data_IF_349678066014
#
_entry.id   IF_349678066014
#
_cell.length_a   1.000
_cell.length_b   1.000
_cell.length_c   1.000
_cell.angle_alpha   90.00
_cell.angle_beta   90.00
_cell.angle_gamma   90.00
#
_symmetry.space_group_name_H-M   'P 1'
#
loop_
_entity.id
_entity.type
_entity.pdbx_description
1 polymer ?
#
# COMPACT_ATOMS: atom_id res chain seq x y z
N UNK A 1 -15.39 1.13 10.48
CA UNK A 1 -14.30 1.51 9.17
C UNK A 1 -14.75 0.23 8.19
N UNK A 2 -14.68 -0.67 8.20
CA UNK A 2 -15.60 -1.03 7.08
C UNK A 2 -16.60 -0.39 6.45
N UNK A 3 -17.76 -0.19 7.04
CA UNK A 3 -18.88 0.39 7.18
C UNK A 3 -18.71 1.76 6.11
N UNK A 4 -17.94 2.45 6.13
CA UNK A 4 -17.54 3.37 5.86
C UNK A 4 -16.83 3.45 4.57
N UNK A 5 -15.72 2.62 4.19
CA UNK A 5 -15.67 1.97 2.96
C UNK A 5 -16.49 1.62 1.97
N UNK A 6 -17.34 0.85 2.61
CA UNK A 6 -18.39 0.57 1.75
C UNK A 6 -19.33 1.45 1.22
N UNK A 7 -19.74 1.88 2.06
CA UNK A 7 -20.84 3.44 1.97
C UNK A 7 -19.78 4.60 0.25
N UNK A 8 -18.64 4.25 0.85
CA UNK A 8 -17.90 5.37 -0.14
C UNK A 8 -18.05 4.80 -1.87
N UNK A 9 -17.58 3.55 -1.70
CA UNK A 9 -17.87 2.97 -2.73
C UNK A 9 -19.30 2.46 -3.41
N UNK A 10 -20.38 2.44 -2.67
CA UNK A 10 -21.26 2.23 -3.01
C UNK A 10 -21.60 3.92 -3.55
N UNK A 11 -21.74 5.06 -2.81
CA UNK A 11 -21.29 6.14 -3.20
C UNK A 11 -21.08 7.15 -4.10
N UNK A 12 -19.51 6.59 -4.87
CA UNK A 12 -18.73 6.67 -6.14
C UNK A 12 -19.46 5.82 -7.46
N UNK A 13 -19.87 4.99 -7.24
CA UNK A 13 -20.48 4.55 -7.74
C UNK A 13 -22.13 4.62 -8.56
N UNK A 14 -22.97 5.05 -7.61
CA UNK A 14 -23.83 6.37 -7.53
C UNK A 14 -24.52 7.67 -8.40
N UNK A 15 -22.87 7.59 -7.46
CA UNK A 15 -22.98 9.22 -8.48
C UNK A 15 -21.95 9.54 -9.75
N UNK A 16 -21.41 8.38 -9.91
CA UNK A 16 -20.33 8.14 -11.04
C UNK A 16 -18.86 9.13 -11.08
N UNK A 17 -19.05 8.73 -9.60
CA UNK A 17 -17.54 10.07 -9.73
C UNK A 17 -16.19 9.20 -9.39
N UNK A 18 -15.18 10.15 -9.65
CA UNK A 18 -13.71 9.36 -9.03
C UNK A 18 -13.13 8.82 -10.80
N UNK A 19 -11.83 9.15 -10.78
CA UNK A 19 -10.85 8.74 -11.72
C UNK A 19 -11.82 7.76 -12.87
N UNK A 20 -11.82 6.54 -12.43
CA UNK A 20 -12.95 5.56 -12.92
C UNK A 20 -13.83 5.50 -13.87
N UNK A 21 -14.36 5.99 -13.08
CA UNK A 21 -15.68 6.79 -13.85
C UNK A 21 -15.77 8.21 -14.91
N UNK A 22 -14.82 8.26 -14.68
CA UNK A 22 -14.48 9.87 -16.13
C UNK A 22 -13.74 9.21 -17.47
N UNK A 23 -13.25 7.98 -17.06
CA UNK A 23 -13.02 7.19 -18.68
C UNK A 23 -13.51 6.69 -18.99
N UNK A 24 -14.51 7.02 -19.77
CA UNK A 24 -15.75 6.23 -20.99
C UNK A 24 -14.91 4.91 -21.20
N UNK A 25 -15.99 3.69 -21.49
CA UNK A 25 -15.65 2.53 -22.07
C UNK A 25 -14.59 1.57 -21.97
N UNK A 26 -13.80 1.91 -20.16
CA UNK A 26 -12.36 1.01 -19.95
C UNK A 26 -13.27 -0.06 -19.57
N UNK A 27 -12.53 -1.20 -20.51
CA UNK A 27 -12.30 -2.68 -20.31
C UNK A 27 -12.50 -2.76 -18.73
N UNK A 28 -13.61 -4.16 -18.31
CA UNK A 28 -12.95 -4.72 -16.97
C UNK A 28 -11.86 -4.49 -16.57
N UNK A 29 -10.79 -5.57 -17.32
CA UNK A 29 -9.64 -5.31 -16.73
C UNK A 29 -8.34 -4.20 -16.58
N UNK A 30 -8.75 -3.16 -17.65
CA UNK A 30 -7.94 -1.76 -17.33
C UNK A 30 -9.41 -1.39 -15.83
N UNK A 31 -10.29 -1.29 -16.15
CA UNK A 31 -10.56 -0.76 -14.66
C UNK A 31 -10.18 -1.29 -13.55
N UNK A 32 -9.97 -3.20 -13.00
CA UNK A 32 -9.70 -3.43 -11.93
C UNK A 32 -8.03 -3.46 -12.24
N UNK A 33 -6.91 -3.42 -13.24
CA UNK A 33 -5.50 -2.92 -12.84
C UNK A 33 -5.62 -1.51 -12.19
N UNK A 34 -6.38 -0.74 -12.81
CA UNK A 34 -5.85 1.06 -13.14
C UNK A 34 -6.56 1.03 -11.14
N UNK A 35 -7.90 0.78 -11.00
CA UNK A 35 -8.25 0.82 -9.65
C UNK A 35 -7.11 0.52 -8.75
N UNK A 36 -6.60 -0.97 -8.33
CA UNK A 36 -5.63 -1.60 -7.92
C UNK A 36 -4.20 -0.65 -7.46
N UNK A 37 -4.01 -0.41 -8.77
CA UNK A 37 -2.90 0.79 -9.42
C UNK A 37 -2.88 1.53 -8.51
N UNK A 38 -4.19 2.73 -8.46
CA UNK A 38 -3.82 3.96 -7.92
C UNK A 38 -4.58 3.97 -5.95
N UNK A 39 -5.20 3.08 -6.07
CA UNK A 39 -5.65 2.38 -4.47
C UNK A 39 -4.31 1.79 -4.16
N UNK A 40 -3.38 1.31 -4.60
CA UNK A 40 -1.92 1.20 -4.07
C UNK A 40 -0.80 2.71 -3.59
N UNK A 41 -1.26 3.11 -4.76
CA UNK A 41 -0.10 4.59 -5.23
C UNK A 41 -0.67 5.08 -3.52
N UNK A 42 -2.08 5.07 -3.35
CA UNK A 42 -3.28 6.27 -2.47
C UNK A 42 -3.04 6.02 -1.32
N UNK A 43 -3.75 4.50 -1.22
CA UNK A 43 -4.03 4.02 0.32
C UNK A 43 -2.97 3.26 1.10
N UNK A 44 -1.77 2.97 0.30
CA UNK A 44 -0.45 2.26 0.89
C UNK A 44 0.86 3.02 0.73
N UNK A 45 1.22 3.51 -0.29
CA UNK A 45 2.78 4.60 -0.81
C UNK A 45 2.59 5.40 -0.28
N UNK A 46 1.57 6.58 -0.37
CA UNK A 46 1.26 7.62 -0.25
C UNK A 46 1.14 7.60 1.46
N UNK A 47 0.39 7.02 2.46
CA UNK A 47 0.85 7.30 3.84
C UNK A 47 1.90 6.63 4.20
N UNK A 48 2.77 5.79 4.32
CA UNK A 48 3.88 5.05 4.55
C UNK A 48 5.02 6.24 4.55
N UNK A 49 4.62 6.69 2.98
CA UNK A 49 6.00 7.92 2.48
C UNK A 49 5.62 9.09 3.52
N UNK A 50 4.26 9.18 3.66
CA UNK A 50 3.85 10.44 4.62
C UNK A 50 4.47 10.10 6.30
N UNK A 51 4.21 8.92 6.54
CA UNK A 51 4.74 8.72 7.93
C UNK A 51 5.90 8.28 7.84
N UNK A 52 7.05 8.48 7.37
CA UNK A 52 8.35 8.81 7.02
C UNK A 52 8.92 10.22 7.52
N UNK A 53 8.21 10.36 6.45
CA UNK A 53 8.67 12.32 6.26
C UNK A 53 7.77 13.26 7.44
N UNK A 54 6.68 12.91 7.86
CA UNK A 54 6.18 13.78 8.77
C UNK A 54 6.73 13.34 10.31
N UNK A 55 7.23 13.86 10.91
CA UNK A 55 8.09 13.56 12.55
C UNK A 55 7.01 13.10 13.56
N UNK A 56 5.51 13.66 13.52
CA UNK A 56 4.60 12.81 14.75
C UNK A 56 4.53 11.72 13.82
N UNK A 57 3.62 11.64 12.44
CA UNK A 57 3.58 10.14 11.82
C UNK A 57 4.52 9.14 12.48
N UNK A 58 5.96 9.11 11.83
CA UNK A 58 7.21 8.83 12.31
C UNK A 58 6.99 8.06 13.85
N UNK A 59 7.04 9.19 14.77
CA UNK A 59 6.98 8.13 16.09
C UNK A 59 5.43 7.20 16.27
N UNK A 60 4.61 7.26 15.66
CA UNK A 60 3.79 6.39 15.80
C UNK A 60 3.97 5.15 14.95
N UNK A 61 4.83 5.25 13.81
CA UNK A 61 5.52 4.28 12.81
C UNK A 61 6.72 3.30 13.22
N UNK A 62 7.49 4.13 13.58
CA UNK A 62 8.51 3.48 14.62
C UNK A 62 8.13 2.37 15.52
N UNK A 63 6.96 2.20 15.79
CA UNK A 63 6.72 0.75 16.29
C UNK A 63 6.57 0.00 15.71
N UNK A 64 6.68 0.19 14.54
CA UNK A 64 6.38 -0.92 12.93
C UNK A 64 7.86 -1.17 12.70
N UNK A 65 8.90 -0.10 12.74
CA UNK A 65 10.35 -0.31 12.18
C UNK A 65 11.31 -0.50 13.75
N UNK A 66 10.51 -0.88 14.76
CA UNK A 66 11.10 -1.16 16.52
C UNK A 66 11.87 -2.68 16.11
N UNK A 67 11.41 -3.71 15.16
CA UNK A 67 11.98 -4.98 15.18
C UNK A 67 13.07 -4.86 14.61
N UNK A 68 14.00 -5.59 15.58
CA UNK A 68 15.58 -5.90 14.74
C UNK A 68 15.43 -7.44 13.95
N UNK A 69 14.31 -8.02 14.03
CA UNK A 69 14.51 -9.06 13.31
C UNK A 69 13.09 -9.05 12.06
N UNK A 70 12.80 -8.39 11.11
CA UNK A 70 12.02 -8.62 10.55
C UNK A 70 10.80 -9.80 9.71
N UNK A 71 9.95 -10.36 10.21
CA UNK A 71 9.82 -11.35 9.98
C UNK A 71 7.59 -10.74 9.21
N UNK A 72 6.94 -12.00 9.50
CA UNK A 72 5.76 -11.98 9.14
C UNK A 72 4.90 -11.26 10.52
N UNK A 73 5.27 -11.20 11.55
CA UNK A 73 4.80 -10.74 12.62
C UNK A 73 5.22 -9.24 12.74
N UNK A 74 6.16 -8.58 12.30
CA UNK A 74 6.27 -7.54 12.19
C UNK A 74 5.02 -6.42 11.30
N UNK A 75 5.12 -7.39 10.35
CA UNK A 75 3.49 -6.67 9.56
C UNK A 75 1.93 -6.37 9.84
N UNK A 76 2.19 -7.24 11.24
CA UNK A 76 1.07 -6.68 12.45
C UNK A 76 1.25 -5.62 13.84
N UNK A 77 2.83 -5.63 13.72
CA UNK A 77 3.66 -4.75 14.43
C UNK A 77 2.81 -2.87 14.52
N UNK A 78 1.71 -2.32 14.74
CA UNK A 78 1.63 -1.16 14.53
C UNK A 78 0.91 -0.28 15.94
N UNK A 79 1.43 0.95 15.81
CA UNK A 79 0.96 1.82 16.65
C UNK A 79 -0.83 2.07 16.11
N UNK A 80 -2.13 1.90 17.47
CA UNK A 80 -3.62 1.69 16.62
C UNK A 80 -3.75 2.95 15.89
N UNK A 81 -2.91 4.03 16.53
CA UNK A 81 -3.11 5.85 15.43
C UNK A 81 -2.69 5.60 14.07
N UNK A 82 -1.97 4.60 13.97
CA UNK A 82 -1.60 4.52 12.38
C UNK A 82 -2.73 3.93 12.01
N UNK A 83 -3.36 2.92 12.11
CA UNK A 83 -4.49 2.32 11.23
C UNK A 83 -5.66 3.18 10.73
N UNK A 84 -5.81 4.75 11.93
CA UNK A 84 -5.99 5.52 11.26
C UNK A 84 -5.83 6.59 10.63
N UNK A 85 -4.54 6.49 10.27
CA UNK A 85 -3.92 7.60 9.25
C UNK A 85 -4.54 6.78 7.97
N UNK A 86 -3.43 5.33 7.90
CA UNK A 86 -3.86 4.50 6.52
C UNK A 86 -5.36 4.53 6.32
N UNK A 87 -6.27 4.50 7.11
CA UNK A 87 -7.59 4.08 6.96
C UNK A 87 -7.83 5.03 6.31
N UNK A 88 -7.62 6.46 6.60
CA UNK A 88 -8.39 7.80 5.83
C UNK A 88 -7.59 7.93 4.44
N UNK A 89 -6.33 7.10 4.53
CA UNK A 89 -5.83 7.62 2.65
C UNK A 89 -6.58 6.50 2.02
N UNK A 90 -6.55 5.52 2.29
CA UNK A 90 -7.55 4.13 1.75
C UNK A 90 -8.75 4.63 1.29
N UNK A 91 -9.53 5.52 2.39
CA UNK A 91 -10.99 6.16 2.30
C UNK A 91 -10.82 7.36 1.18
N UNK A 92 -9.78 7.88 1.13
CA UNK A 92 -9.80 9.15 0.09
C UNK A 92 -9.47 8.50 -0.67
N UNK A 93 -8.39 7.31 -1.34
CA UNK A 93 -8.26 6.90 -2.71
C UNK A 93 -9.21 6.08 -3.52
N UNK A 94 -10.18 5.24 -2.40
CA UNK A 94 -11.53 4.99 -3.10
C UNK A 94 -12.55 6.02 -3.49
N UNK A 95 -12.64 6.96 -2.33
CA UNK A 95 -13.38 8.31 -3.56
C UNK A 95 -12.95 8.90 -4.54
N UNK A 96 -11.69 9.01 -4.78
CA UNK A 96 -10.90 9.60 -5.88
C UNK A 96 -10.85 8.83 -6.85
N UNK A 97 -10.62 7.78 -6.57
CA UNK A 97 -10.04 6.53 -7.94
C UNK A 97 -11.26 6.51 -8.37
N UNK A 98 -12.69 6.07 -7.49
CA UNK A 98 -13.86 5.92 -8.14
C UNK A 98 -14.31 4.26 -7.72
N UNK A 99 -13.40 3.45 -6.93
CA UNK A 99 -13.48 2.77 -7.27
C UNK A 99 -14.87 1.78 -6.26
N UNK A 100 -15.18 1.03 -6.87
CA UNK A 100 -16.20 0.07 -6.68
C UNK A 100 -15.93 -0.76 -5.38
N UNK A 101 -17.13 -1.83 -4.77
CA UNK A 101 -16.82 -2.33 -3.57
C UNK A 101 -15.38 -3.44 -4.34
N UNK A 102 -15.71 -4.12 -4.82
CA UNK A 102 -15.39 -5.13 -5.72
C UNK A 102 -13.59 -5.32 -5.90
N UNK A 103 -13.14 -3.78 -7.08
CA UNK A 103 -12.23 -3.48 -6.60
C UNK A 103 -11.41 -3.06 -5.45
N UNK A 104 -12.23 -2.49 -4.20
CA UNK A 104 -11.33 -2.34 -2.83
C UNK A 104 -11.26 -3.20 -2.36
N UNK A 105 -11.99 -4.39 -2.29
CA UNK A 105 -12.39 -5.42 -1.83
C UNK A 105 -10.84 -6.72 -2.09
N UNK A 106 -10.72 -6.55 -3.43
CA UNK A 106 -9.54 -6.80 -4.31
C UNK A 106 -7.80 -6.31 -4.14
N UNK A 107 -8.13 -4.96 -3.75
CA UNK A 107 -7.02 -3.98 -3.39
C UNK A 107 -6.27 -4.96 -1.78
N UNK A 108 -7.81 -4.88 -0.71
CA UNK A 108 -7.56 -4.90 -0.01
C UNK A 108 -6.85 -6.20 0.59
N UNK A 109 -7.44 -7.02 -0.20
CA UNK A 109 -6.87 -8.58 -0.15
C UNK A 109 -5.16 -8.79 -0.80
N UNK A 110 -5.40 -8.50 -1.82
CA UNK A 110 -3.70 -7.93 -2.81
C UNK A 110 -2.90 -7.25 -1.70
N UNK A 111 -3.43 -6.21 -0.93
CA UNK A 111 -2.30 -5.39 -0.22
C UNK A 111 -2.05 -6.44 0.91
N UNK A 112 -3.04 -7.13 1.15
CA UNK A 112 -2.59 -7.97 2.93
C UNK A 112 -1.67 -9.24 2.62
N UNK A 113 -1.74 -9.77 0.89
CA UNK A 113 -1.15 -10.94 0.76
C UNK A 113 0.46 -10.11 0.76
N UNK A 114 0.48 -8.88 -0.01
CA UNK A 114 1.83 -8.35 -0.53
C UNK A 114 2.73 -7.81 0.92
N UNK A 115 2.06 -7.53 2.08
CA UNK A 115 2.13 -6.78 3.35
C UNK A 115 3.02 -8.31 3.55
N UNK A 116 2.48 -9.58 3.72
CA UNK A 116 2.66 -10.58 4.77
C UNK A 116 3.93 -11.19 3.69
N UNK A 117 3.90 -11.11 2.64
CA UNK A 117 4.95 -11.71 2.00
C UNK A 117 6.68 -10.26 1.91
N UNK A 118 6.10 -9.48 1.92
CA UNK A 118 7.20 -8.21 2.05
C UNK A 118 8.04 -8.61 3.38
N UNK A 119 7.33 -8.76 4.39
CA UNK A 119 7.94 -8.55 5.99
C UNK A 119 8.14 -10.32 6.07
N UNK A 120 7.93 -11.16 4.99
CA UNK A 120 8.33 -12.61 5.13
C UNK A 120 10.00 -12.67 5.31
N UNK A 121 10.80 -13.74 6.37
CA UNK A 121 11.44 -13.73 6.92
C UNK A 121 12.21 -14.98 5.78
N UNK A 122 12.31 -14.55 4.36
CA UNK A 122 12.71 -15.75 3.21
C UNK A 122 13.86 -15.35 2.00
N UNK A 123 14.81 -15.35 2.18
CA UNK A 123 15.53 -15.36 1.23
C UNK A 123 15.44 -15.71 -0.38
N UNK A 124 14.95 -15.03 -1.17
CA UNK A 124 14.85 -15.31 -2.43
C UNK A 124 16.27 -15.10 -3.53
N UNK A 125 16.43 -16.46 -4.38
CA UNK A 125 17.79 -16.46 -5.42
C UNK A 125 17.42 -15.28 -6.02
N UNK A 126 18.85 -14.49 -5.91
CA UNK A 126 19.12 -12.88 -6.26
C UNK A 126 18.74 -12.76 -7.76
N UNK A 127 18.23 -13.79 -8.90
CA UNK A 127 17.88 -13.42 -9.80
C UNK A 127 16.44 -13.04 -9.69
N UNK A 128 15.73 -14.11 -9.32
CA UNK A 128 14.17 -13.94 -9.12
C UNK A 128 13.81 -12.77 -8.28
N UNK A 129 14.75 -12.12 -6.81
CA UNK A 129 14.45 -11.26 -6.55
C UNK A 129 14.52 -10.30 -7.22
N UNK A 130 15.82 -9.94 -7.84
CA UNK A 130 15.71 -8.76 -9.07
C UNK A 130 15.03 -8.75 -9.98
N UNK A 131 14.72 -9.63 -10.74
CA UNK A 131 13.36 -9.70 -11.79
C UNK A 131 11.79 -9.58 -10.90
N UNK A 132 11.52 -9.70 -9.52
CA UNK A 132 10.63 -9.34 -9.15
C UNK A 132 10.22 -8.08 -8.68
N UNK A 133 11.31 -7.48 -8.31
CA UNK A 133 11.34 -5.93 -7.86
C UNK A 133 11.29 -5.33 -8.76
N UNK A 134 11.40 -5.55 -9.95
CA UNK A 134 10.95 -4.71 -11.06
C UNK A 134 9.54 -4.44 -11.07
N UNK A 135 8.41 -5.23 -10.64
CA UNK A 135 6.92 -5.11 -10.72
C UNK A 135 6.78 -4.72 -9.29
N UNK A 136 7.15 -5.52 -8.65
CA UNK A 136 6.39 -5.88 -7.10
C UNK A 136 7.25 -5.35 -5.84
N UNK A 137 6.89 -5.62 -4.97
CA UNK A 137 8.31 -5.09 -3.61
C UNK A 137 8.63 -6.36 -2.92
N UNK A 138 9.54 -6.54 -3.22
CA UNK A 138 10.28 -7.78 -2.38
C UNK A 138 10.80 -7.84 -1.06
N UNK A 139 10.51 -9.28 -0.58
CA UNK A 139 11.13 -9.00 1.33
C UNK A 139 12.54 -8.70 1.25
N UNK A 140 13.35 -8.29 -0.14
CA UNK A 140 14.76 -8.16 0.16
C UNK A 140 14.45 -6.38 -0.07
N UNK A 141 14.04 -6.19 -0.31
CA UNK A 141 13.67 -4.29 -0.37
C UNK A 141 13.04 -3.95 0.49
N UNK A 142 12.08 -4.72 0.80
CA UNK A 142 11.56 -4.22 2.53
C UNK A 142 11.92 -4.78 3.29
N UNK A 143 13.18 -5.48 3.80
CA UNK A 143 14.05 -5.35 4.58
C UNK A 143 15.01 -4.31 4.73
N UNK A 144 15.63 -3.48 3.52
CA UNK A 144 16.21 -2.67 3.42
C UNK A 144 15.31 -1.11 3.80
N UNK A 145 14.40 -1.38 3.62
CA UNK A 145 13.33 -0.33 4.11
C UNK A 145 13.43 -0.32 5.52
N UNK A 146 13.40 -1.11 6.31
CA UNK A 146 13.27 -1.94 7.68
C UNK A 146 14.54 -1.52 8.42
N UNK A 147 15.48 -0.96 7.81
CA UNK A 147 17.37 -1.24 7.96
C UNK A 147 17.00 -0.03 9.23
N UNK A 148 18.20 0.17 10.11
CA UNK A 148 18.03 1.41 11.23
C UNK A 148 18.56 2.35 10.63
N UNK A 149 19.60 2.65 9.61
CA UNK A 149 20.30 3.60 9.23
C UNK A 149 20.04 4.17 7.87
N UNK A 150 20.22 5.41 8.00
CA UNK A 150 19.70 6.28 6.43
C UNK A 150 20.96 6.14 5.50
N UNK A 151 20.43 6.22 4.06
CA UNK A 151 19.37 6.09 3.91
C UNK A 151 18.16 5.13 3.58
N UNK A 152 18.89 4.04 4.10
CA UNK A 152 18.00 2.55 3.83
C UNK A 152 16.89 2.85 4.37
N UNK A 153 16.42 3.37 5.55
CA UNK A 153 14.98 3.47 6.04
C UNK A 153 14.22 4.25 5.79
N UNK A 154 14.46 5.38 4.58
CA UNK A 154 14.07 6.16 4.15
C UNK A 154 13.54 6.14 2.70
N UNK A 155 13.60 4.83 2.00
CA UNK A 155 13.43 4.75 0.90
C UNK A 155 12.67 2.75 0.91
N UNK A 156 12.15 3.06 -0.82
CA UNK A 156 11.33 1.40 -0.74
C UNK A 156 10.32 1.65 -0.27
N UNK A 157 9.11 2.30 0.09
CA UNK A 157 7.56 2.64 0.42
C UNK A 157 6.69 1.69 -0.35
N UNK A 158 6.69 1.21 -0.86
CA UNK A 158 6.14 0.19 -1.79
C UNK A 158 5.74 -0.75 -0.78
N UNK A 159 4.54 -0.91 -1.23
CA UNK A 159 3.53 -1.88 -0.52
C UNK A 159 3.10 -3.27 -1.77
N UNK A 160 2.69 -3.23 -2.62
CA UNK A 160 1.82 -4.21 -3.75
C UNK A 160 3.50 -4.16 -4.84
N UNK A 161 3.17 -2.51 -5.16
CA UNK A 161 3.96 -2.17 -6.71
C UNK A 161 5.45 -1.27 -6.02
N UNK A 162 6.26 -1.79 -6.45
CA UNK A 162 7.78 -1.10 -6.63
C UNK A 162 8.02 0.17 -7.38
N UNK A 163 7.23 0.32 -8.43
CA UNK A 163 6.81 1.46 -9.32
C UNK A 163 6.77 2.89 -8.97
N UNK A 164 6.10 2.58 -7.69
CA UNK A 164 5.92 3.98 -6.97
C UNK A 164 7.25 3.90 -6.46
N UNK A 165 8.33 3.66 -5.96
CA UNK A 165 9.72 3.59 -5.59
C UNK A 165 10.82 4.17 -6.53
N UNK A 166 9.90 3.95 -7.76
CA UNK A 166 10.99 4.44 -8.84
C UNK A 166 10.60 5.85 -9.33
N UNK A 167 9.70 5.97 -9.51
CA UNK A 167 8.92 7.24 -9.66
C UNK A 167 8.92 8.62 -9.07
N UNK A 168 9.02 8.19 -7.55
CA UNK A 168 8.50 9.19 -6.22
C UNK A 168 10.28 8.61 -5.50
#
# INVERSE_FOLDING_TARGET
LAFLLLNTSDWVVSNSFGFLHWIPELPLWVEVLLGVLLLDLIGAYAPHWVEHKVKPLWMIHLVHHSDHHVDTTTANRHHPLESFVRFGFTLVGVFLVGANVGINMLYQSLSLIATQFNHANIKLPKKVDLYLSYLLVSPDMHKTHHHYRLPYTDANFGNIFSIWDRLF
#
